data_IF_212583144233
#
_entry.id   IF_212583144233
#
_cell.length_a   1.000
_cell.length_b   1.000
_cell.length_c   1.000
_cell.angle_alpha   90.00
_cell.angle_beta   90.00
_cell.angle_gamma   90.00
#
_symmetry.space_group_name_H-M   'P 1'
#
loop_
_entity.id
_entity.type
_entity.pdbx_description
1 polymer ?
2 non-polymer ?
3 non-polymer ?
4 non-polymer ?
5 water ?
#
# COMPACT_ATOMS: atom_id res chain seq x y z
N UNK A 31 -5.68 -16.91 29.64
CA UNK A 31 -5.96 -15.52 29.24
C UNK A 31 -7.10 -15.45 28.18
N UNK A 32 -8.22 -14.78 28.53
CA UNK A 32 -9.35 -14.59 27.64
C UNK A 32 -9.00 -13.62 26.46
N UNK A 33 -9.11 -14.12 25.23
CA UNK A 33 -8.77 -13.35 24.03
C UNK A 33 -9.97 -12.66 23.45
N UNK A 34 -9.74 -11.48 22.90
CA UNK A 34 -10.72 -10.79 22.06
C UNK A 34 -10.29 -10.77 20.59
N UNK A 35 -11.27 -10.61 19.69
CA UNK A 35 -10.94 -10.68 18.29
C UNK A 35 -11.49 -9.48 17.58
N UNK A 36 -10.98 -9.26 16.38
CA UNK A 36 -11.40 -8.16 15.51
C UNK A 36 -11.07 -8.52 14.07
N UNK A 37 -11.93 -8.10 13.15
CA UNK A 37 -11.76 -8.46 11.75
C UNK A 37 -11.79 -7.19 10.88
N UNK A 38 -10.81 -7.08 9.99
CA UNK A 38 -10.83 -6.03 8.97
C UNK A 38 -10.75 -6.69 7.59
N UNK A 39 -11.66 -6.29 6.71
CA UNK A 39 -11.55 -6.53 5.29
C UNK A 39 -10.90 -5.33 4.59
N UNK A 40 -9.73 -5.57 4.00
CA UNK A 40 -8.98 -4.59 3.25
C UNK A 40 -9.45 -4.77 1.80
N UNK A 41 -10.31 -3.85 1.33
CA UNK A 41 -10.91 -3.95 -0.01
C UNK A 41 -10.05 -3.07 -0.95
N UNK A 42 -8.98 -3.66 -1.50
CA UNK A 42 -8.03 -2.87 -2.26
C UNK A 42 -8.50 -2.84 -3.70
N UNK A 43 -7.84 -2.02 -4.55
CA UNK A 43 -8.22 -1.95 -5.97
C UNK A 43 -8.09 -3.32 -6.70
N UNK A 44 -7.10 -4.13 -6.40
CA UNK A 44 -6.94 -5.37 -7.25
C UNK A 44 -7.44 -6.63 -6.48
N UNK A 45 -7.71 -6.51 -5.16
CA UNK A 45 -8.14 -7.71 -4.36
C UNK A 45 -8.64 -7.31 -2.98
N UNK A 46 -9.34 -8.25 -2.35
CA UNK A 46 -9.79 -8.07 -1.00
C UNK A 46 -9.07 -9.12 -0.17
N UNK A 47 -8.55 -8.69 0.98
CA UNK A 47 -8.01 -9.59 1.97
C UNK A 47 -8.75 -9.43 3.28
N UNK A 48 -8.94 -10.55 3.99
CA UNK A 48 -9.53 -10.45 5.29
C UNK A 48 -8.47 -10.72 6.35
N UNK A 49 -8.40 -9.87 7.39
CA UNK A 49 -7.46 -10.15 8.50
C UNK A 49 -8.21 -10.28 9.81
N UNK A 50 -7.87 -11.33 10.57
CA UNK A 50 -8.47 -11.55 11.90
C UNK A 50 -7.35 -11.29 12.92
N UNK A 51 -7.59 -10.41 13.88
CA UNK A 51 -6.60 -10.03 14.90
C UNK A 51 -7.11 -10.50 16.25
N UNK A 52 -6.21 -10.80 17.18
CA UNK A 52 -6.61 -11.22 18.53
C UNK A 52 -5.68 -10.53 19.50
N UNK A 53 -6.17 -10.33 20.72
CA UNK A 53 -5.44 -9.65 21.81
C UNK A 53 -6.01 -10.11 23.13
N UNK A 54 -5.20 -10.13 24.21
CA UNK A 54 -5.78 -10.47 25.51
C UNK A 54 -6.73 -9.37 26.00
N UNK A 55 -7.92 -9.76 26.51
CA UNK A 55 -8.90 -8.85 27.12
C UNK A 55 -8.32 -7.79 28.09
N UNK A 56 -7.52 -8.20 29.07
CA UNK A 56 -6.97 -7.26 30.10
C UNK A 56 -5.62 -6.57 29.82
N UNK A 57 -4.95 -6.94 28.73
CA UNK A 57 -3.75 -6.20 28.26
C UNK A 57 -3.98 -5.38 26.96
N UNK A 58 -5.24 -5.23 26.54
CA UNK A 58 -5.61 -4.65 25.24
C UNK A 58 -5.04 -3.29 24.85
N UNK A 59 -4.78 -2.42 25.83
CA UNK A 59 -4.19 -1.08 25.61
C UNK A 59 -2.64 -0.99 25.50
N UNK A 60 -1.91 -2.02 25.98
CA UNK A 60 -0.43 -2.14 25.76
C UNK A 60 -0.12 -1.98 24.27
N UNK A 61 0.97 -1.31 23.93
CA UNK A 61 1.39 -1.27 22.52
C UNK A 61 1.97 -2.62 22.09
N UNK A 62 1.81 -2.93 20.80
CA UNK A 62 2.33 -4.17 20.22
C UNK A 62 1.64 -5.46 20.64
N UNK A 63 0.53 -5.36 21.41
CA UNK A 63 -0.22 -6.52 21.97
C UNK A 63 -1.14 -7.21 20.95
N UNK A 64 -1.80 -6.42 20.08
CA UNK A 64 -2.67 -6.99 19.09
C UNK A 64 -1.80 -7.70 18.06
N UNK A 65 -2.15 -8.94 17.71
CA UNK A 65 -1.51 -9.52 16.54
C UNK A 65 -2.48 -10.19 15.58
N UNK A 66 -2.01 -10.50 14.39
CA UNK A 66 -2.80 -11.23 13.41
C UNK A 66 -3.02 -12.70 13.88
N UNK A 67 -4.26 -13.19 13.81
CA UNK A 67 -4.61 -14.56 14.13
C UNK A 67 -4.73 -15.38 12.82
N UNK A 68 -5.31 -14.79 11.77
CA UNK A 68 -5.40 -15.50 10.50
C UNK A 68 -5.72 -14.50 9.41
N UNK A 69 -5.83 -14.98 8.20
CA UNK A 69 -6.15 -14.09 7.11
C UNK A 69 -6.73 -14.98 6.01
N UNK A 70 -7.36 -14.35 5.02
CA UNK A 70 -7.95 -15.07 3.89
C UNK A 70 -7.88 -14.11 2.71
N UNK A 71 -7.45 -14.61 1.55
CA UNK A 71 -7.48 -13.87 0.27
C UNK A 71 -8.69 -14.20 -0.58
N UNK A 72 -9.51 -13.19 -0.82
CA UNK A 72 -10.72 -13.35 -1.60
C UNK A 72 -10.28 -13.61 -3.03
N UNK A 73 -10.90 -14.61 -3.68
CA UNK A 73 -10.68 -14.89 -5.09
C UNK A 73 -11.27 -13.85 -6.04
N UNK A 74 -10.55 -13.58 -7.14
CA UNK A 74 -11.04 -12.61 -8.16
C UNK A 74 -10.66 -11.17 -7.82
N UNK A 75 -11.31 -10.21 -8.48
CA UNK A 75 -10.90 -8.81 -8.45
C UNK A 75 -11.30 -8.10 -7.17
N UNK A 76 -10.96 -6.81 -7.08
CA UNK A 76 -11.40 -5.98 -5.91
C UNK A 76 -12.87 -5.64 -6.02
N UNK A 77 -13.46 -5.09 -4.95
CA UNK A 77 -14.91 -4.83 -4.99
C UNK A 77 -15.24 -3.79 -6.08
N UNK A 78 -14.37 -2.83 -6.34
CA UNK A 78 -14.63 -1.90 -7.45
C UNK A 78 -14.69 -2.55 -8.84
N UNK A 79 -14.16 -3.76 -9.03
CA UNK A 79 -14.27 -4.41 -10.33
C UNK A 79 -15.72 -4.91 -10.60
N UNK A 80 -16.57 -4.85 -9.59
CA UNK A 80 -17.96 -5.22 -9.76
C UNK A 80 -18.83 -4.02 -9.91
N UNK A 81 -18.27 -2.89 -10.33
CA UNK A 81 -19.09 -1.65 -10.51
C UNK A 81 -20.39 -1.86 -11.34
N UNK A 82 -20.29 -2.66 -12.41
CA UNK A 82 -21.47 -2.91 -13.27
C UNK A 82 -22.30 -4.12 -12.85
N UNK A 83 -21.85 -4.82 -11.80
CA UNK A 83 -22.57 -6.01 -11.30
C UNK A 83 -22.44 -6.06 -9.76
N UNK A 84 -23.00 -5.04 -9.02
CA UNK A 84 -22.65 -4.84 -7.61
C UNK A 84 -22.97 -5.99 -6.62
N UNK A 85 -24.03 -6.75 -6.89
CA UNK A 85 -24.34 -7.90 -6.04
C UNK A 85 -23.21 -8.93 -5.93
N UNK A 86 -22.42 -9.10 -6.99
CA UNK A 86 -21.26 -9.96 -6.94
C UNK A 86 -20.18 -9.44 -5.97
N UNK A 87 -20.22 -8.13 -5.69
CA UNK A 87 -19.24 -7.60 -4.74
C UNK A 87 -19.40 -8.27 -3.37
N UNK A 88 -20.63 -8.23 -2.83
CA UNK A 88 -20.95 -8.94 -1.60
C UNK A 88 -20.66 -10.45 -1.67
N UNK A 89 -21.21 -11.16 -2.67
CA UNK A 89 -21.00 -12.61 -2.87
C UNK A 89 -19.50 -12.98 -2.78
N UNK A 90 -18.64 -12.15 -3.38
CA UNK A 90 -17.24 -12.46 -3.46
C UNK A 90 -16.64 -12.64 -2.03
N UNK A 91 -17.24 -12.02 -1.01
CA UNK A 91 -16.66 -12.06 0.37
C UNK A 91 -16.99 -13.36 1.14
N UNK A 92 -17.92 -14.16 0.61
CA UNK A 92 -18.59 -15.22 1.40
C UNK A 92 -17.62 -16.27 1.85
N UNK A 93 -16.79 -16.78 0.94
CA UNK A 93 -15.79 -17.81 1.28
C UNK A 93 -14.92 -17.36 2.47
N UNK A 94 -14.42 -16.11 2.43
CA UNK A 94 -13.60 -15.62 3.54
C UNK A 94 -14.39 -15.41 4.82
N UNK A 95 -15.62 -14.92 4.70
CA UNK A 95 -16.43 -14.74 5.90
C UNK A 95 -16.76 -16.10 6.52
N UNK A 96 -17.01 -17.12 5.70
CA UNK A 96 -17.12 -18.53 6.23
C UNK A 96 -15.87 -18.95 6.98
N UNK A 97 -14.69 -18.54 6.48
CA UNK A 97 -13.44 -18.89 7.19
C UNK A 97 -13.34 -18.19 8.57
N UNK A 98 -13.78 -16.94 8.61
CA UNK A 98 -13.83 -16.18 9.86
C UNK A 98 -14.70 -16.80 10.93
N UNK A 99 -15.84 -17.40 10.55
CA UNK A 99 -16.67 -18.14 11.50
C UNK A 99 -15.90 -19.33 12.12
N UNK A 100 -15.06 -20.01 11.33
CA UNK A 100 -14.21 -21.12 11.84
C UNK A 100 -12.96 -20.59 12.61
N UNK A 101 -12.45 -19.42 12.27
CA UNK A 101 -11.25 -18.87 12.91
C UNK A 101 -11.53 -18.25 14.24
N UNK A 102 -12.68 -17.61 14.41
CA UNK A 102 -12.99 -16.91 15.63
C UNK A 102 -13.93 -17.86 16.43
N UNK A 103 -13.63 -18.11 17.73
CA UNK A 103 -14.48 -19.03 18.53
C UNK A 103 -15.91 -18.54 18.57
N UNK A 104 -16.83 -19.49 18.58
CA UNK A 104 -18.23 -19.23 18.35
C UNK A 104 -18.83 -18.35 19.43
N UNK A 105 -18.45 -18.61 20.69
CA UNK A 105 -18.96 -17.81 21.78
C UNK A 105 -18.53 -16.33 21.68
N UNK A 106 -17.55 -16.07 20.82
CA UNK A 106 -17.00 -14.72 20.64
C UNK A 106 -17.50 -13.98 19.36
N UNK A 107 -18.23 -14.66 18.46
CA UNK A 107 -18.69 -14.04 17.17
C UNK A 107 -19.37 -12.68 17.38
N UNK A 108 -20.38 -12.69 18.25
CA UNK A 108 -21.25 -11.56 18.48
C UNK A 108 -20.56 -10.28 19.00
N UNK A 109 -19.44 -10.41 19.69
CA UNK A 109 -18.77 -9.22 20.18
C UNK A 109 -17.43 -8.97 19.46
N UNK A 110 -17.26 -9.57 18.29
CA UNK A 110 -16.05 -9.35 17.45
C UNK A 110 -16.44 -8.24 16.48
N UNK A 111 -15.75 -7.09 16.51
CA UNK A 111 -16.08 -6.06 15.54
C UNK A 111 -15.59 -6.42 14.12
N UNK A 112 -16.37 -6.10 13.11
CA UNK A 112 -15.95 -6.31 11.75
C UNK A 112 -16.07 -5.01 10.98
N UNK A 113 -15.02 -4.66 10.22
CA UNK A 113 -14.93 -3.41 9.44
C UNK A 113 -14.59 -3.77 8.04
N UNK A 114 -15.07 -2.99 7.07
CA UNK A 114 -14.52 -3.07 5.74
C UNK A 114 -14.04 -1.69 5.43
N UNK A 115 -12.81 -1.57 4.95
CA UNK A 115 -12.28 -0.29 4.51
C UNK A 115 -11.81 -0.51 3.06
N UNK A 116 -12.12 0.44 2.17
CA UNK A 116 -11.87 0.34 0.72
C UNK A 116 -10.94 1.46 0.37
N UNK A 117 -10.04 1.21 -0.57
CA UNK A 117 -8.99 2.18 -0.88
C UNK A 117 -9.11 2.76 -2.30
N UNK A 118 -8.02 2.89 -3.07
CA UNK A 118 -8.07 3.74 -4.31
C UNK A 118 -8.90 3.17 -5.41
N UNK A 119 -9.12 1.86 -5.38
CA UNK A 119 -10.07 1.27 -6.38
C UNK A 119 -11.44 1.97 -6.24
N UNK A 120 -11.92 2.09 -5.00
CA UNK A 120 -13.23 2.69 -4.77
C UNK A 120 -13.14 4.22 -4.90
N UNK A 121 -11.99 4.82 -4.57
CA UNK A 121 -11.84 6.24 -4.83
C UNK A 121 -11.90 6.58 -6.30
N UNK A 122 -11.26 5.77 -7.18
CA UNK A 122 -11.33 6.00 -8.63
C UNK A 122 -12.76 5.78 -9.12
N UNK A 123 -13.41 4.72 -8.66
CA UNK A 123 -14.81 4.47 -9.07
C UNK A 123 -15.75 5.63 -8.63
N UNK A 124 -15.49 6.26 -7.48
CA UNK A 124 -16.30 7.39 -7.00
C UNK A 124 -16.15 8.62 -7.87
N UNK A 125 -14.99 8.77 -8.52
CA UNK A 125 -14.81 9.79 -9.57
C UNK A 125 -15.67 9.54 -10.79
N UNK A 126 -15.83 8.27 -11.15
CA UNK A 126 -16.47 7.87 -12.40
C UNK A 126 -17.97 7.84 -12.19
N UNK A 127 -18.39 7.30 -11.05
CA UNK A 127 -19.78 7.03 -10.79
C UNK A 127 -20.03 6.89 -9.31
N UNK A 128 -20.38 8.00 -8.65
CA UNK A 128 -20.79 7.89 -7.25
C UNK A 128 -21.98 6.93 -7.03
N UNK A 129 -22.90 6.86 -7.99
CA UNK A 129 -24.05 5.93 -7.89
C UNK A 129 -23.56 4.46 -7.84
N UNK A 130 -22.69 4.05 -8.79
CA UNK A 130 -22.13 2.68 -8.83
C UNK A 130 -21.32 2.39 -7.58
N UNK A 131 -20.51 3.38 -7.14
CA UNK A 131 -19.84 3.34 -5.83
C UNK A 131 -20.81 3.06 -4.65
N UNK A 132 -21.92 3.78 -4.56
CA UNK A 132 -22.86 3.56 -3.47
C UNK A 132 -23.46 2.14 -3.56
N UNK A 133 -23.79 1.68 -4.79
CA UNK A 133 -24.37 0.34 -4.96
C UNK A 133 -23.37 -0.77 -4.57
N UNK A 134 -22.09 -0.58 -4.90
CA UNK A 134 -21.07 -1.62 -4.44
C UNK A 134 -21.00 -1.68 -2.89
N UNK A 135 -20.93 -0.50 -2.30
CA UNK A 135 -20.90 -0.34 -0.85
C UNK A 135 -22.17 -0.91 -0.22
N UNK A 136 -23.32 -0.67 -0.85
CA UNK A 136 -24.57 -1.27 -0.32
C UNK A 136 -24.55 -2.81 -0.44
N UNK A 137 -24.07 -3.37 -1.56
CA UNK A 137 -24.01 -4.84 -1.70
C UNK A 137 -23.05 -5.52 -0.67
N UNK A 138 -21.87 -4.95 -0.39
CA UNK A 138 -21.00 -5.56 0.62
C UNK A 138 -21.63 -5.40 2.03
N UNK A 139 -22.21 -4.23 2.31
CA UNK A 139 -22.91 -3.99 3.58
C UNK A 139 -24.00 -5.05 3.80
N UNK A 140 -24.81 -5.26 2.79
CA UNK A 140 -25.88 -6.23 2.87
C UNK A 140 -25.31 -7.63 3.17
N UNK A 141 -24.24 -8.07 2.48
CA UNK A 141 -23.65 -9.39 2.74
C UNK A 141 -23.13 -9.45 4.18
N UNK A 142 -22.40 -8.42 4.59
CA UNK A 142 -21.74 -8.39 5.91
C UNK A 142 -22.72 -8.39 7.08
N UNK A 143 -23.83 -7.65 6.94
CA UNK A 143 -24.86 -7.61 8.01
C UNK A 143 -25.56 -8.97 8.20
N UNK A 144 -25.43 -9.89 7.24
CA UNK A 144 -26.02 -11.25 7.41
C UNK A 144 -25.17 -12.13 8.38
N UNK A 145 -23.95 -11.68 8.69
CA UNK A 145 -23.06 -12.47 9.53
C UNK A 145 -23.19 -12.08 11.01
N UNK A 146 -22.79 -12.98 11.94
CA UNK A 146 -23.09 -12.72 13.35
C UNK A 146 -22.07 -11.83 14.08
N UNK A 147 -21.03 -11.36 13.36
CA UNK A 147 -20.06 -10.45 13.96
C UNK A 147 -20.68 -9.06 14.23
N UNK A 148 -20.08 -8.26 15.10
CA UNK A 148 -20.55 -6.89 15.32
C UNK A 148 -20.11 -6.00 14.10
N UNK A 149 -20.91 -6.00 13.04
CA UNK A 149 -20.52 -5.33 11.81
C UNK A 149 -20.53 -3.80 11.99
N UNK A 150 -19.40 -3.12 11.79
CA UNK A 150 -19.32 -1.69 12.13
C UNK A 150 -19.26 -0.74 10.94
N UNK A 151 -19.43 -1.24 9.72
CA UNK A 151 -19.57 -0.36 8.57
C UNK A 151 -18.55 -0.72 7.50
N UNK A 152 -18.95 -0.37 6.27
CA UNK A 152 -18.08 -0.40 5.09
C UNK A 152 -17.83 1.06 4.75
N UNK A 153 -16.55 1.48 4.71
CA UNK A 153 -16.22 2.86 4.42
C UNK A 153 -15.10 2.88 3.39
N UNK A 154 -15.01 3.98 2.61
CA UNK A 154 -13.83 4.32 1.80
C UNK A 154 -12.88 5.13 2.65
N UNK A 155 -11.65 4.68 2.81
CA UNK A 155 -10.62 5.47 3.47
C UNK A 155 -10.21 6.65 2.56
N UNK A 156 -9.83 7.78 3.15
CA UNK A 156 -9.13 8.84 2.39
C UNK A 156 -7.69 8.37 2.13
N UNK A 157 -6.96 9.07 1.26
CA UNK A 157 -5.58 8.70 1.08
C UNK A 157 -4.78 8.96 2.38
N UNK A 158 -5.17 9.99 3.12
CA UNK A 158 -4.47 10.28 4.35
C UNK A 158 -4.61 9.11 5.33
N UNK A 159 -5.83 8.58 5.49
CA UNK A 159 -6.10 7.49 6.39
C UNK A 159 -5.20 6.31 6.01
N UNK A 160 -5.19 6.06 4.72
CA UNK A 160 -4.53 4.90 4.20
C UNK A 160 -3.07 5.00 4.58
N UNK A 161 -2.48 6.18 4.41
CA UNK A 161 -1.05 6.31 4.70
C UNK A 161 -0.75 6.28 6.20
N UNK A 162 -1.53 7.05 6.97
CA UNK A 162 -1.31 7.13 8.39
C UNK A 162 -1.57 5.76 9.07
N UNK A 163 -2.64 5.07 8.73
CA UNK A 163 -2.91 3.76 9.39
C UNK A 163 -1.81 2.69 9.11
N UNK A 164 -1.18 2.80 7.94
CA UNK A 164 -0.06 1.86 7.64
C UNK A 164 1.15 2.23 8.48
N UNK A 165 1.37 3.54 8.63
CA UNK A 165 2.44 3.99 9.54
C UNK A 165 2.13 3.56 10.99
N UNK A 166 0.88 3.70 11.43
CA UNK A 166 0.60 3.24 12.81
C UNK A 166 0.84 1.72 12.90
N UNK A 167 0.35 0.95 11.91
CA UNK A 167 0.58 -0.49 11.98
C UNK A 167 2.07 -0.85 12.19
N UNK A 168 2.93 -0.29 11.38
CA UNK A 168 4.33 -0.74 11.37
C UNK A 168 4.90 -0.37 12.72
N UNK A 169 4.59 0.85 13.20
CA UNK A 169 5.25 1.28 14.42
C UNK A 169 4.66 0.61 15.69
N UNK A 170 3.39 0.24 15.60
CA UNK A 170 2.74 -0.42 16.73
C UNK A 170 3.36 -1.82 16.85
N UNK A 171 3.47 -2.53 15.73
CA UNK A 171 4.01 -3.90 15.80
C UNK A 171 5.45 -3.93 16.23
N UNK A 172 6.20 -2.89 15.87
CA UNK A 172 7.61 -2.90 16.26
C UNK A 172 7.87 -2.22 17.59
N UNK A 173 6.81 -1.78 18.29
CA UNK A 173 6.95 -1.23 19.65
C UNK A 173 7.79 0.07 19.64
N UNK A 174 7.61 0.90 18.62
CA UNK A 174 8.36 2.13 18.54
C UNK A 174 7.68 3.21 19.39
N UNK A 175 6.51 2.92 19.98
CA UNK A 175 5.79 4.00 20.70
C UNK A 175 6.03 3.84 22.24
N UNK A 176 6.72 2.77 22.63
CA UNK A 176 7.20 2.64 24.05
C UNK A 176 8.15 3.83 24.36
N UNK A 177 8.04 4.40 25.55
CA UNK A 177 9.03 5.40 25.97
C UNK A 177 10.27 4.69 26.61
N UNK A 178 11.41 4.69 25.94
CA UNK A 178 12.56 3.84 26.35
C UNK A 178 13.36 4.56 27.39
N UNK A 179 13.89 3.79 28.36
CA UNK A 179 14.67 4.35 29.42
C UNK A 179 13.99 3.99 30.74
N UNK A 180 14.28 4.80 31.76
CA UNK A 180 13.69 4.61 33.05
C UNK A 180 13.86 5.91 33.76
N UNK A 181 13.24 6.04 34.93
CA UNK A 181 13.16 7.35 35.63
C UNK A 181 14.56 7.90 35.87
N UNK A 182 14.74 9.21 35.58
CA UNK A 182 16.04 9.87 35.68
C UNK A 182 16.98 9.62 34.49
N UNK A 183 16.62 8.70 33.58
CA UNK A 183 17.47 8.45 32.39
C UNK A 183 16.70 7.93 31.15
N UNK A 184 15.97 8.82 30.51
CA UNK A 184 15.16 8.51 29.35
C UNK A 184 16.04 8.64 28.16
N UNK A 185 15.85 7.77 27.17
CA UNK A 185 16.73 7.94 25.99
C UNK A 185 16.34 9.23 25.28
N UNK A 186 17.34 9.93 24.77
CA UNK A 186 17.14 11.24 24.15
C UNK A 186 18.05 11.24 22.93
N UNK A 187 17.53 11.64 21.75
CA UNK A 187 16.10 11.96 21.43
C UNK A 187 15.25 10.72 21.65
N UNK A 188 13.92 10.84 21.63
CA UNK A 188 13.15 9.60 21.87
C UNK A 188 13.33 8.62 20.71
N UNK A 189 13.06 7.34 20.96
CA UNK A 189 13.05 6.31 19.91
C UNK A 189 12.46 6.82 18.56
N UNK A 190 13.22 6.62 17.48
CA UNK A 190 12.76 7.01 16.13
C UNK A 190 11.63 6.08 15.70
N UNK A 191 10.83 6.50 14.72
CA UNK A 191 9.72 5.71 14.24
C UNK A 191 10.06 5.37 12.80
N UNK A 192 9.33 4.39 12.27
CA UNK A 192 9.61 3.84 10.99
C UNK A 192 8.67 4.53 10.00
N UNK A 193 9.23 5.12 8.93
CA UNK A 193 8.40 5.70 7.87
C UNK A 193 7.81 4.53 7.11
N UNK A 194 6.72 4.79 6.36
CA UNK A 194 6.02 3.73 5.66
C UNK A 194 5.84 4.14 4.20
N UNK A 195 6.17 3.21 3.30
CA UNK A 195 5.83 3.43 1.90
C UNK A 195 5.03 2.24 1.41
N UNK A 196 3.86 2.52 0.84
CA UNK A 196 2.90 1.49 0.49
C UNK A 196 2.64 1.58 -1.02
N UNK A 197 2.98 0.53 -1.77
CA UNK A 197 2.72 0.58 -3.21
C UNK A 197 1.55 -0.34 -3.48
N UNK A 198 0.39 0.27 -3.64
CA UNK A 198 -0.83 -0.49 -3.88
C UNK A 198 -1.03 -0.59 -5.41
N UNK A 199 -2.22 -1.01 -5.83
CA UNK A 199 -2.49 -1.15 -7.25
C UNK A 199 -2.93 0.16 -7.90
N UNK A 200 -3.57 1.07 -7.18
CA UNK A 200 -4.14 2.30 -7.82
C UNK A 200 -3.61 3.57 -7.15
N UNK A 201 -3.07 3.49 -5.94
CA UNK A 201 -2.33 4.67 -5.37
C UNK A 201 -1.08 4.22 -4.63
N UNK A 202 -0.22 5.18 -4.32
CA UNK A 202 0.93 4.84 -3.47
C UNK A 202 1.04 5.94 -2.37
N UNK A 203 1.44 5.58 -1.14
CA UNK A 203 1.44 6.53 0.02
C UNK A 203 2.87 6.60 0.56
N UNK A 204 3.23 7.73 1.11
CA UNK A 204 4.48 7.85 1.81
C UNK A 204 4.16 8.64 3.12
N UNK A 205 4.61 8.18 4.30
CA UNK A 205 4.20 8.74 5.57
C UNK A 205 5.41 8.57 6.49
N UNK A 206 5.77 9.65 7.17
CA UNK A 206 6.92 9.57 8.06
C UNK A 206 6.86 10.72 9.06
N UNK A 207 7.43 10.49 10.24
CA UNK A 207 7.61 11.52 11.25
C UNK A 207 8.64 12.51 10.76
N UNK A 208 8.39 13.79 11.00
CA UNK A 208 9.22 14.88 10.49
C UNK A 208 9.23 16.02 11.50
N UNK A 209 10.38 16.68 11.65
CA UNK A 209 10.43 17.91 12.42
C UNK A 209 10.32 19.16 11.49
N UNK A 210 10.27 18.98 10.19
CA UNK A 210 10.10 20.14 9.28
C UNK A 210 8.77 20.86 9.41
N UNK A 211 8.78 22.19 9.25
CA UNK A 211 7.53 22.96 9.23
C UNK A 211 6.57 22.47 8.15
N UNK A 212 5.30 22.44 8.48
CA UNK A 212 4.27 21.95 7.55
C UNK A 212 3.92 23.08 6.58
N UNK A 213 3.97 22.87 5.28
CA UNK A 213 3.54 23.99 4.40
C UNK A 213 2.21 23.73 3.72
N UNK A 214 1.68 22.52 3.88
CA UNK A 214 0.39 22.15 3.26
C UNK A 214 -0.41 21.38 4.27
N UNK A 215 -1.56 21.93 4.68
CA UNK A 215 -2.36 21.28 5.72
C UNK A 215 -2.86 19.90 5.29
N UNK A 216 -2.99 19.69 3.98
CA UNK A 216 -3.49 18.45 3.45
C UNK A 216 -2.46 17.34 3.74
N UNK A 217 -1.20 17.70 4.02
CA UNK A 217 -0.13 16.66 4.27
C UNK A 217 0.21 16.46 5.75
N UNK A 218 -0.41 17.28 6.59
CA UNK A 218 0.05 17.46 7.97
C UNK A 218 -0.81 16.61 8.91
N UNK A 219 -0.13 15.88 9.77
CA UNK A 219 -0.77 14.88 10.61
C UNK A 219 -0.19 15.08 12.05
N UNK A 220 -1.03 15.11 13.08
CA UNK A 220 -0.54 15.13 14.46
C UNK A 220 -1.23 14.03 15.23
N UNK A 221 -0.44 13.15 15.86
CA UNK A 221 -0.98 12.03 16.57
C UNK A 221 -0.59 12.17 18.01
N UNK A 222 -1.48 11.74 18.89
CA UNK A 222 -1.19 11.65 20.29
C UNK A 222 -1.37 10.15 20.68
N UNK A 223 -0.25 9.48 20.97
CA UNK A 223 -0.21 8.02 21.17
C UNK A 223 0.63 7.73 22.40
N UNK A 224 0.02 7.09 23.39
CA UNK A 224 0.67 6.74 24.63
C UNK A 224 1.34 7.92 25.31
N UNK A 225 0.65 9.08 25.29
CA UNK A 225 1.13 10.24 25.96
C UNK A 225 2.09 11.07 25.14
N UNK A 226 2.44 10.61 23.93
CA UNK A 226 3.42 11.33 23.11
C UNK A 226 2.81 11.96 21.85
N UNK A 227 3.35 13.13 21.48
CA UNK A 227 2.97 13.80 20.23
C UNK A 227 3.87 13.41 19.05
N UNK A 228 3.29 13.00 17.93
CA UNK A 228 4.12 12.66 16.71
C UNK A 228 3.62 13.59 15.62
N UNK A 229 4.53 14.36 15.07
CA UNK A 229 4.29 15.23 13.91
C UNK A 229 4.62 14.36 12.65
N UNK A 230 3.67 14.16 11.77
CA UNK A 230 3.85 13.21 10.73
C UNK A 230 3.51 13.90 9.38
N UNK A 231 4.24 13.56 8.32
CA UNK A 231 3.87 13.95 6.97
C UNK A 231 3.28 12.72 6.27
N UNK A 232 2.26 12.95 5.46
CA UNK A 232 1.74 11.85 4.65
C UNK A 232 1.25 12.40 3.31
N UNK A 233 1.35 11.61 2.23
CA UNK A 233 0.73 11.98 1.00
C UNK A 233 0.40 10.68 0.24
N UNK A 234 -0.75 10.72 -0.44
CA UNK A 234 -1.18 9.60 -1.27
C UNK A 234 -1.23 10.08 -2.73
N UNK A 235 -0.51 9.38 -3.62
CA UNK A 235 -0.52 9.74 -5.05
C UNK A 235 -1.49 8.81 -5.75
N UNK A 236 -2.67 9.33 -5.98
CA UNK A 236 -3.68 8.62 -6.69
C UNK A 236 -3.18 8.40 -8.16
N UNK A 237 -3.46 7.24 -8.77
CA UNK A 237 -2.94 6.86 -10.09
C UNK A 237 -1.47 6.49 -10.19
N UNK A 238 -0.76 6.48 -9.06
CA UNK A 238 0.65 6.07 -9.02
C UNK A 238 0.77 4.70 -8.31
N UNK A 239 -0.34 3.94 -8.21
CA UNK A 239 -0.22 2.53 -7.82
C UNK A 239 0.30 1.71 -9.02
N UNK A 240 0.75 0.47 -8.73
CA UNK A 240 1.37 -0.35 -9.74
C UNK A 240 0.54 -0.59 -11.00
N UNK A 241 -0.72 -1.00 -10.84
CA UNK A 241 -1.58 -1.38 -11.97
C UNK A 241 -1.95 -0.12 -12.80
N UNK A 242 -2.19 1.02 -12.13
CA UNK A 242 -2.50 2.23 -12.89
C UNK A 242 -1.20 2.75 -13.57
N UNK A 243 -0.02 2.70 -12.92
CA UNK A 243 1.20 3.05 -13.64
C UNK A 243 1.42 2.14 -14.87
N UNK A 244 1.19 0.82 -14.72
CA UNK A 244 1.39 -0.10 -15.89
C UNK A 244 0.43 0.28 -17.04
N UNK A 245 -0.82 0.60 -16.71
CA UNK A 245 -1.74 1.15 -17.74
C UNK A 245 -1.28 2.47 -18.42
N UNK A 246 -0.82 3.44 -17.61
CA UNK A 246 -0.33 4.72 -18.16
C UNK A 246 0.93 4.48 -19.08
N UNK A 247 1.82 3.57 -18.70
CA UNK A 247 3.02 3.29 -19.49
C UNK A 247 2.62 2.61 -20.78
N UNK A 248 1.61 1.71 -20.73
CA UNK A 248 1.04 1.06 -21.95
C UNK A 248 0.43 2.15 -22.88
N UNK A 249 -0.41 3.04 -22.34
CA UNK A 249 -1.03 4.12 -23.20
C UNK A 249 0.11 4.95 -23.79
N UNK A 250 1.12 5.28 -22.95
CA UNK A 250 2.20 6.11 -23.40
C UNK A 250 3.02 5.40 -24.53
N UNK A 251 3.33 4.12 -24.31
CA UNK A 251 4.06 3.36 -25.28
C UNK A 251 3.27 3.32 -26.60
N UNK A 252 1.97 3.04 -26.52
CA UNK A 252 1.14 3.01 -27.72
C UNK A 252 1.23 4.32 -28.49
N UNK A 253 1.19 5.44 -27.79
CA UNK A 253 1.14 6.77 -28.40
C UNK A 253 2.48 7.17 -29.05
N UNK A 254 3.60 6.83 -28.42
CA UNK A 254 4.92 7.38 -28.78
C UNK A 254 5.66 6.37 -29.63
N UNK A 255 5.49 5.09 -29.36
CA UNK A 255 6.37 4.08 -30.00
C UNK A 255 5.66 3.06 -30.85
N UNK A 256 4.44 2.69 -30.45
CA UNK A 256 3.81 1.50 -31.09
C UNK A 256 4.64 0.21 -30.88
N UNK A 257 5.52 0.19 -29.87
CA UNK A 257 6.11 -1.04 -29.32
C UNK A 257 6.24 -0.71 -27.82
N UNK A 258 6.46 -1.68 -26.95
CA UNK A 258 6.58 -1.35 -25.54
C UNK A 258 8.03 -1.54 -25.10
N UNK A 259 8.80 -0.43 -24.90
CA UNK A 259 10.20 -0.68 -24.63
C UNK A 259 10.43 -1.39 -23.27
N UNK A 260 9.47 -1.28 -22.34
CA UNK A 260 9.60 -1.98 -21.02
C UNK A 260 9.29 -3.45 -21.05
N UNK A 261 8.54 -3.93 -22.06
CA UNK A 261 8.23 -5.37 -22.11
C UNK A 261 9.35 -6.13 -22.81
N UNK A 262 9.48 -7.45 -22.54
CA UNK A 262 10.65 -8.11 -23.01
C UNK A 262 10.49 -8.47 -24.49
N UNK A 263 11.59 -8.41 -25.22
CA UNK A 263 11.58 -8.84 -26.64
C UNK A 263 11.02 -10.30 -26.82
N UNK A 264 10.06 -10.45 -27.75
CA UNK A 264 9.38 -11.73 -28.02
C UNK A 264 8.09 -11.86 -27.23
N UNK A 265 7.79 -10.90 -26.37
CA UNK A 265 6.50 -10.92 -25.70
C UNK A 265 5.62 -9.95 -26.48
N UNK A 266 4.41 -10.38 -26.83
CA UNK A 266 3.41 -9.48 -27.40
C UNK A 266 2.02 -9.91 -26.96
N UNK A 267 1.06 -9.01 -27.09
CA UNK A 267 -0.28 -9.28 -26.65
C UNK A 267 -1.23 -8.38 -27.48
N UNK A 268 -2.52 -8.75 -27.50
CA UNK A 268 -3.58 -8.01 -28.14
C UNK A 268 -4.12 -7.06 -27.09
N UNK A 269 -3.95 -5.77 -27.31
CA UNK A 269 -4.37 -4.73 -26.34
C UNK A 269 -5.82 -4.20 -26.72
N UNK A 270 -6.72 -4.30 -25.77
CA UNK A 270 -8.06 -3.75 -25.95
C UNK A 270 -8.03 -2.27 -25.55
N UNK A 271 -8.12 -1.37 -26.53
CA UNK A 271 -7.96 0.08 -26.28
C UNK A 271 -8.98 0.67 -25.29
N UNK A 272 -10.21 0.17 -25.30
CA UNK A 272 -11.21 0.65 -24.35
C UNK A 272 -10.80 0.38 -22.87
N UNK A 273 -10.16 -0.76 -22.63
CA UNK A 273 -9.63 -1.04 -21.32
C UNK A 273 -8.49 -0.08 -20.97
N UNK A 274 -7.63 0.26 -21.97
CA UNK A 274 -6.43 1.09 -21.72
C UNK A 274 -6.93 2.46 -21.28
N UNK A 275 -7.91 3.00 -21.96
CA UNK A 275 -8.25 4.39 -21.87
C UNK A 275 -9.50 4.72 -20.98
N UNK A 276 -10.17 3.71 -20.43
CA UNK A 276 -11.33 3.92 -19.53
C UNK A 276 -10.95 4.37 -18.10
N UNK A 277 -9.70 4.15 -17.70
CA UNK A 277 -9.30 4.50 -16.33
C UNK A 277 -9.28 6.04 -16.16
N UNK A 278 -9.77 6.57 -15.03
CA UNK A 278 -9.49 8.03 -14.91
C UNK A 278 -7.96 8.39 -15.00
N UNK A 279 -7.09 7.42 -14.74
CA UNK A 279 -5.65 7.69 -14.71
C UNK A 279 -5.03 7.82 -16.16
N UNK A 280 -5.72 7.26 -17.15
CA UNK A 280 -5.23 7.24 -18.54
C UNK A 280 -6.13 7.96 -19.53
N UNK A 281 -7.39 8.26 -19.20
CA UNK A 281 -8.26 9.00 -20.19
C UNK A 281 -7.64 10.37 -20.59
N UNK A 282 -6.71 10.85 -19.74
CA UNK A 282 -5.74 11.90 -20.07
C UNK A 282 -4.90 11.70 -21.34
N UNK A 283 -4.47 10.46 -21.63
CA UNK A 283 -3.52 10.20 -22.74
C UNK A 283 -4.04 9.95 -24.18
N UNK A 291 -10.27 1.84 -33.79
CA UNK A 291 -9.58 0.56 -33.57
C UNK A 291 -9.92 0.04 -32.19
N UNK A 292 -10.42 -1.17 -32.12
CA UNK A 292 -10.72 -1.70 -30.79
C UNK A 292 -9.52 -2.49 -30.24
N UNK A 293 -8.77 -3.18 -31.12
CA UNK A 293 -7.67 -4.02 -30.61
C UNK A 293 -6.40 -3.70 -31.36
N UNK A 294 -5.28 -3.52 -30.64
CA UNK A 294 -3.99 -3.43 -31.33
C UNK A 294 -2.95 -4.43 -30.78
N UNK A 295 -2.10 -4.90 -31.66
CA UNK A 295 -1.02 -5.79 -31.26
C UNK A 295 0.10 -4.95 -30.69
N UNK A 296 0.66 -5.35 -29.55
CA UNK A 296 1.82 -4.59 -29.05
C UNK A 296 2.91 -5.57 -28.59
N UNK A 297 4.15 -5.35 -29.03
CA UNK A 297 5.28 -6.20 -28.67
C UNK A 297 6.34 -5.46 -27.88
N UNK A 298 7.11 -6.23 -27.07
CA UNK A 298 8.16 -5.65 -26.25
C UNK A 298 9.46 -5.54 -27.01
N UNK A 299 10.33 -4.65 -26.58
CA UNK A 299 11.67 -4.52 -27.23
C UNK A 299 12.84 -4.66 -26.26
N UNK A 300 12.58 -4.96 -24.98
CA UNK A 300 13.72 -5.05 -23.99
C UNK A 300 14.68 -3.87 -24.09
N UNK A 301 14.18 -2.64 -24.06
CA UNK A 301 15.07 -1.48 -24.24
C UNK A 301 15.00 -0.75 -22.93
N UNK A 302 16.00 -1.02 -22.07
CA UNK A 302 16.01 -0.47 -20.76
C UNK A 302 16.05 1.05 -20.83
N UNK A 303 16.86 1.61 -21.75
CA UNK A 303 16.96 3.07 -21.82
C UNK A 303 15.66 3.77 -22.26
N UNK A 304 14.95 3.22 -23.24
CA UNK A 304 13.66 3.79 -23.58
C UNK A 304 12.60 3.54 -22.52
N UNK A 305 12.67 2.37 -21.88
CA UNK A 305 11.84 2.13 -20.67
C UNK A 305 12.06 3.23 -19.57
N UNK A 306 13.32 3.55 -19.27
CA UNK A 306 13.61 4.61 -18.33
C UNK A 306 12.99 5.95 -18.78
N UNK A 307 13.18 6.32 -20.06
CA UNK A 307 12.60 7.56 -20.62
C UNK A 307 11.08 7.58 -20.46
N UNK A 308 10.44 6.45 -20.78
CA UNK A 308 9.00 6.30 -20.64
C UNK A 308 8.51 6.48 -19.20
N UNK A 309 9.19 5.86 -18.25
CA UNK A 309 8.79 5.97 -16.85
C UNK A 309 9.03 7.40 -16.31
N UNK A 310 10.09 8.05 -16.78
CA UNK A 310 10.45 9.38 -16.28
C UNK A 310 9.37 10.45 -16.63
N UNK A 311 8.58 10.21 -17.67
CA UNK A 311 7.49 11.10 -18.04
C UNK A 311 6.38 11.09 -16.97
N UNK A 312 6.37 10.09 -16.08
CA UNK A 312 5.34 10.00 -15.01
C UNK A 312 5.45 11.08 -13.92
N UNK A 313 6.62 11.71 -13.81
CA UNK A 313 6.97 12.60 -12.69
C UNK A 313 7.13 14.00 -13.22
N UNK A 314 6.20 14.91 -12.90
CA UNK A 314 6.39 16.30 -13.30
C UNK A 314 7.22 16.97 -12.20
N UNK A 315 8.42 17.42 -12.54
CA UNK A 315 9.31 18.10 -11.58
C UNK A 315 9.54 19.59 -11.97
N UNK A 316 8.70 20.11 -12.86
CA UNK A 316 8.97 21.44 -13.40
C UNK A 316 8.53 22.59 -12.45
N UNK A 317 7.69 22.30 -11.45
CA UNK A 317 6.99 23.38 -10.80
C UNK A 317 6.74 23.11 -9.33
N UNK A 318 7.04 24.05 -8.46
CA UNK A 318 6.90 23.78 -7.01
C UNK A 318 6.38 25.01 -6.28
N UNK A 319 5.16 24.94 -5.76
CA UNK A 319 4.74 26.25 -5.17
C UNK A 319 5.13 26.35 -3.71
N UNK A 320 5.91 25.37 -3.24
CA UNK A 320 6.31 25.26 -1.85
C UNK A 320 7.81 25.46 -1.78
N UNK A 321 8.42 25.45 -0.60
CA UNK A 321 9.86 25.60 -0.55
C UNK A 321 10.57 24.33 -1.09
N UNK A 322 9.88 23.19 -1.09
CA UNK A 322 10.45 21.93 -1.52
C UNK A 322 9.28 20.95 -1.84
N UNK A 323 9.42 20.22 -2.95
CA UNK A 323 8.41 19.28 -3.43
C UNK A 323 8.96 17.87 -3.64
N UNK A 324 8.05 16.90 -3.68
CA UNK A 324 8.41 15.56 -4.13
C UNK A 324 8.30 15.65 -5.63
N UNK A 325 7.08 15.47 -6.13
CA UNK A 325 6.79 15.73 -7.54
C UNK A 325 5.32 16.14 -7.76
N UNK A 326 5.00 16.53 -9.01
CA UNK A 326 3.69 17.05 -9.36
C UNK A 326 3.26 18.22 -8.52
N UNK A 327 4.22 19.03 -8.06
CA UNK A 327 3.84 20.23 -7.29
C UNK A 327 3.43 19.88 -5.84
N UNK A 328 3.78 18.66 -5.39
CA UNK A 328 3.33 18.25 -4.06
C UNK A 328 4.42 18.59 -3.03
N UNK A 329 4.03 19.30 -1.96
CA UNK A 329 4.94 19.62 -0.86
C UNK A 329 5.51 18.31 -0.22
N UNK A 330 6.82 18.26 0.01
CA UNK A 330 7.39 17.16 0.77
C UNK A 330 8.67 17.55 1.47
N UNK A 331 8.76 17.34 2.81
CA UNK A 331 10.01 17.72 3.46
C UNK A 331 11.05 16.58 3.21
N UNK A 332 12.32 16.81 3.57
CA UNK A 332 13.35 15.83 3.16
C UNK A 332 13.00 14.48 3.83
N UNK A 333 13.04 13.36 3.11
CA UNK A 333 12.92 12.04 3.81
C UNK A 333 13.99 11.92 4.89
N UNK A 334 13.68 11.26 6.00
CA UNK A 334 14.58 11.11 7.18
C UNK A 334 14.12 9.87 7.95
N UNK A 335 15.07 9.18 8.59
CA UNK A 335 14.84 7.99 9.41
C UNK A 335 14.70 6.69 8.60
N UNK A 336 14.43 5.58 9.29
CA UNK A 336 14.20 4.30 8.65
C UNK A 336 12.83 4.33 8.03
N UNK A 337 12.66 3.47 7.06
CA UNK A 337 11.37 3.32 6.35
C UNK A 337 11.18 1.83 6.13
N UNK A 338 9.92 1.36 6.16
CA UNK A 338 9.62 0.06 5.63
C UNK A 338 8.80 0.31 4.35
N UNK A 339 9.16 -0.39 3.27
CA UNK A 339 8.46 -0.38 1.96
C UNK A 339 7.85 -1.74 1.75
N UNK A 340 6.53 -1.76 1.70
CA UNK A 340 5.78 -3.03 1.67
C UNK A 340 4.82 -3.10 0.45
N UNK A 341 3.87 -4.04 0.50
CA UNK A 341 2.99 -4.30 -0.64
C UNK A 341 3.83 -4.50 -1.91
N UNK A 342 3.50 -3.83 -3.02
CA UNK A 342 4.26 -4.07 -4.28
C UNK A 342 5.72 -3.64 -4.29
N UNK A 343 6.12 -2.72 -3.39
CA UNK A 343 7.59 -2.49 -3.22
C UNK A 343 8.27 -3.81 -2.83
N UNK A 344 7.73 -4.47 -1.80
CA UNK A 344 8.28 -5.74 -1.37
C UNK A 344 8.26 -6.79 -2.47
N UNK A 345 7.08 -7.06 -3.06
CA UNK A 345 6.97 -8.12 -4.06
C UNK A 345 7.94 -7.89 -5.24
N UNK A 346 8.10 -6.64 -5.67
CA UNK A 346 8.99 -6.36 -6.79
C UNK A 346 10.43 -6.57 -6.46
N UNK A 347 10.86 -6.07 -5.30
CA UNK A 347 12.28 -6.24 -4.86
C UNK A 347 12.58 -7.73 -4.59
N UNK A 348 11.58 -8.44 -4.10
CA UNK A 348 11.74 -9.87 -3.85
C UNK A 348 11.91 -10.61 -5.16
N UNK A 349 11.23 -10.19 -6.20
CA UNK A 349 11.50 -10.78 -7.55
C UNK A 349 12.97 -10.56 -7.99
N UNK A 350 13.42 -9.33 -7.81
CA UNK A 350 14.78 -8.93 -8.19
C UNK A 350 15.83 -9.74 -7.40
N UNK A 351 15.60 -9.95 -6.11
CA UNK A 351 16.65 -10.61 -5.29
C UNK A 351 16.53 -12.12 -5.44
N UNK A 352 15.32 -12.63 -5.33
CA UNK A 352 15.07 -14.07 -5.31
C UNK A 352 15.02 -14.76 -6.65
N UNK A 353 14.32 -14.20 -7.65
CA UNK A 353 14.29 -14.79 -8.96
C UNK A 353 15.47 -14.31 -9.83
N UNK A 354 15.65 -13.00 -10.02
CA UNK A 354 16.82 -12.54 -10.78
C UNK A 354 18.15 -12.74 -10.07
N UNK A 355 18.17 -12.98 -8.77
CA UNK A 355 19.43 -13.27 -8.08
C UNK A 355 20.32 -12.04 -7.94
N UNK A 356 19.74 -10.85 -7.98
CA UNK A 356 20.51 -9.62 -8.09
C UNK A 356 20.49 -8.86 -6.78
N UNK A 357 21.59 -8.21 -6.41
CA UNK A 357 21.52 -7.44 -5.15
C UNK A 357 20.75 -6.11 -5.34
N UNK A 358 20.09 -5.61 -4.30
CA UNK A 358 19.41 -4.33 -4.34
C UNK A 358 19.69 -3.43 -3.09
N UNK A 359 20.89 -3.54 -2.49
CA UNK A 359 21.20 -2.83 -1.25
C UNK A 359 21.46 -1.34 -1.41
N UNK A 360 21.77 -0.88 -2.63
CA UNK A 360 22.04 0.56 -2.88
C UNK A 360 21.10 1.01 -3.99
N UNK A 361 20.84 2.32 -4.13
CA UNK A 361 20.05 2.78 -5.32
C UNK A 361 20.73 2.39 -6.59
N UNK A 362 22.06 2.42 -6.59
CA UNK A 362 22.86 2.05 -7.82
C UNK A 362 22.71 0.58 -8.16
N UNK A 363 22.69 -0.31 -7.14
CA UNK A 363 22.34 -1.74 -7.37
C UNK A 363 20.92 -1.96 -7.88
N UNK A 364 19.95 -1.25 -7.30
CA UNK A 364 18.58 -1.40 -7.73
C UNK A 364 18.47 -0.91 -9.19
N UNK A 365 19.17 0.16 -9.53
CA UNK A 365 19.11 0.65 -10.92
C UNK A 365 19.77 -0.36 -11.89
N UNK A 366 20.85 -0.99 -11.47
CA UNK A 366 21.51 -2.03 -12.31
C UNK A 366 20.63 -3.26 -12.46
N UNK A 367 19.97 -3.68 -11.37
CA UNK A 367 19.05 -4.80 -11.38
C UNK A 367 17.89 -4.52 -12.34
N UNK A 368 17.41 -3.27 -12.36
CA UNK A 368 16.38 -2.89 -13.28
C UNK A 368 16.80 -2.99 -14.77
N UNK A 369 17.97 -2.44 -15.11
CA UNK A 369 18.50 -2.49 -16.47
C UNK A 369 18.65 -3.94 -16.92
N UNK A 370 19.18 -4.78 -16.06
CA UNK A 370 19.45 -6.20 -16.38
C UNK A 370 18.09 -6.88 -16.59
N UNK A 371 17.11 -6.55 -15.75
CA UNK A 371 15.79 -7.19 -15.88
C UNK A 371 15.14 -6.76 -17.21
N UNK A 372 15.13 -5.45 -17.46
CA UNK A 372 14.56 -4.87 -18.67
C UNK A 372 15.30 -5.34 -19.93
N UNK A 373 16.60 -5.62 -19.83
CA UNK A 373 17.32 -6.15 -21.00
C UNK A 373 17.11 -7.61 -21.31
N UNK A 374 16.47 -8.37 -20.42
CA UNK A 374 16.15 -9.79 -20.73
C UNK A 374 15.19 -9.95 -21.90
N UNK A 375 15.36 -11.00 -22.68
CA UNK A 375 14.34 -11.26 -23.69
C UNK A 375 13.24 -12.08 -23.02
N UNK A 376 12.12 -12.28 -23.74
CA UNK A 376 11.00 -13.00 -23.13
C UNK A 376 11.37 -14.45 -22.80
N UNK A 377 12.08 -15.15 -23.71
CA UNK A 377 12.55 -16.52 -23.42
C UNK A 377 13.53 -16.51 -22.23
N UNK A 378 14.49 -15.58 -22.17
CA UNK A 378 15.40 -15.51 -20.98
C UNK A 378 14.65 -15.26 -19.65
N UNK A 379 13.60 -14.44 -19.69
CA UNK A 379 12.92 -14.11 -18.45
C UNK A 379 12.15 -15.36 -18.04
N UNK A 380 11.44 -15.94 -19.00
CA UNK A 380 10.62 -17.09 -18.78
C UNK A 380 11.45 -18.31 -18.26
N UNK A 381 12.68 -18.48 -18.78
CA UNK A 381 13.62 -19.52 -18.28
C UNK A 381 14.01 -19.36 -16.81
N UNK A 382 13.86 -18.17 -16.22
CA UNK A 382 14.08 -18.00 -14.77
C UNK A 382 12.87 -18.34 -13.89
N UNK A 383 11.69 -18.53 -14.49
CA UNK A 383 10.49 -18.68 -13.71
C UNK A 383 9.85 -19.95 -14.19
N UNK A 384 10.14 -21.08 -13.50
CA UNK A 384 9.60 -22.31 -14.07
C UNK A 384 8.08 -22.39 -13.95
N UNK A 385 7.43 -21.72 -12.98
CA UNK A 385 5.98 -21.89 -12.72
C UNK A 385 5.15 -20.80 -13.39
N UNK A 386 4.13 -20.31 -12.70
CA UNK A 386 3.18 -19.47 -13.41
C UNK A 386 3.82 -18.09 -13.72
N UNK A 387 3.44 -17.55 -14.88
CA UNK A 387 4.08 -16.38 -15.48
C UNK A 387 3.21 -15.08 -15.44
N UNK A 388 2.13 -15.07 -14.70
CA UNK A 388 1.35 -13.84 -14.68
C UNK A 388 2.22 -12.75 -13.97
N UNK A 389 2.08 -11.50 -14.40
CA UNK A 389 2.96 -10.41 -13.94
C UNK A 389 4.40 -10.41 -14.47
N UNK A 390 4.92 -11.54 -15.00
CA UNK A 390 6.32 -11.61 -15.40
C UNK A 390 6.76 -10.50 -16.39
N UNK A 391 5.93 -10.23 -17.39
CA UNK A 391 6.29 -9.21 -18.40
C UNK A 391 6.33 -7.80 -17.79
N UNK A 392 5.75 -7.64 -16.61
CA UNK A 392 5.62 -6.31 -15.96
C UNK A 392 6.71 -5.94 -14.98
N UNK A 393 7.59 -6.88 -14.59
CA UNK A 393 8.55 -6.57 -13.50
C UNK A 393 9.53 -5.49 -13.83
N UNK A 394 10.05 -5.53 -15.05
CA UNK A 394 10.87 -4.44 -15.62
C UNK A 394 10.23 -3.06 -15.44
N UNK A 395 8.99 -2.87 -15.93
CA UNK A 395 8.31 -1.57 -15.78
C UNK A 395 8.14 -1.18 -14.28
N UNK A 396 7.72 -2.12 -13.44
CA UNK A 396 7.42 -1.76 -12.05
C UNK A 396 8.72 -1.42 -11.30
N UNK A 397 9.78 -2.22 -11.57
CA UNK A 397 11.09 -2.01 -10.92
C UNK A 397 11.62 -0.62 -11.33
N UNK A 398 11.49 -0.31 -12.60
CA UNK A 398 11.97 0.94 -13.09
C UNK A 398 11.14 2.11 -12.45
N UNK A 399 9.83 1.91 -12.31
CA UNK A 399 8.96 2.95 -11.69
C UNK A 399 9.41 3.13 -10.22
N UNK A 400 9.65 2.01 -9.54
CA UNK A 400 10.03 2.10 -8.12
C UNK A 400 11.35 2.85 -7.95
N UNK A 401 12.32 2.54 -8.81
CA UNK A 401 13.60 3.21 -8.72
C UNK A 401 13.44 4.72 -8.95
N UNK A 402 12.61 5.09 -9.94
CA UNK A 402 12.40 6.54 -10.18
C UNK A 402 11.56 7.21 -9.10
N UNK A 403 10.51 6.53 -8.66
CA UNK A 403 9.69 7.04 -7.58
C UNK A 403 10.56 7.42 -6.35
N UNK A 404 11.43 6.51 -5.93
CA UNK A 404 12.29 6.73 -4.76
C UNK A 404 13.33 7.80 -5.04
N UNK A 405 13.98 7.77 -6.20
CA UNK A 405 15.19 8.63 -6.36
C UNK A 405 14.74 9.96 -6.90
N UNK A 406 13.87 9.96 -7.88
CA UNK A 406 13.47 11.26 -8.35
C UNK A 406 12.14 11.84 -7.87
N UNK A 407 11.26 11.00 -7.33
CA UNK A 407 9.98 11.41 -6.76
C UNK A 407 10.18 11.94 -5.37
N UNK A 408 10.73 11.07 -4.51
CA UNK A 408 10.82 11.31 -3.09
C UNK A 408 12.20 11.86 -2.69
N UNK A 409 13.16 11.81 -3.61
CA UNK A 409 14.51 12.32 -3.38
C UNK A 409 15.26 11.54 -2.33
N UNK A 410 15.06 10.23 -2.27
CA UNK A 410 16.09 9.43 -1.53
C UNK A 410 17.42 9.54 -2.24
N UNK A 411 18.52 9.44 -1.51
CA UNK A 411 19.84 9.27 -2.13
C UNK A 411 20.49 8.09 -1.46
N UNK A 412 21.80 7.88 -1.67
CA UNK A 412 22.38 6.62 -1.19
C UNK A 412 22.33 6.61 0.34
N UNK A 413 22.60 7.76 0.92
CA UNK A 413 22.56 7.90 2.35
C UNK A 413 21.14 7.58 2.92
N UNK A 414 20.08 8.21 2.42
CA UNK A 414 18.77 7.95 3.05
C UNK A 414 18.27 6.54 2.64
N UNK A 415 18.67 6.06 1.44
CA UNK A 415 18.09 4.79 0.97
C UNK A 415 18.56 3.60 1.80
N UNK A 416 19.75 3.73 2.38
CA UNK A 416 20.35 2.73 3.21
C UNK A 416 19.45 2.44 4.44
N UNK A 417 18.57 3.39 4.79
CA UNK A 417 17.69 3.22 5.95
C UNK A 417 16.34 2.54 5.58
N UNK A 418 16.17 2.19 4.31
CA UNK A 418 14.91 1.60 3.83
C UNK A 418 14.99 0.06 3.83
N UNK A 419 14.00 -0.61 4.42
CA UNK A 419 13.96 -2.09 4.36
C UNK A 419 12.72 -2.44 3.57
N UNK A 420 12.78 -3.50 2.76
CA UNK A 420 11.63 -4.01 2.04
C UNK A 420 11.12 -5.25 2.80
N UNK A 421 9.94 -5.17 3.41
CA UNK A 421 9.45 -6.27 4.26
C UNK A 421 7.96 -6.18 4.17
N UNK A 422 7.24 -7.28 4.30
CA UNK A 422 5.74 -7.22 4.26
C UNK A 422 5.12 -7.75 5.59
N UNK A 423 5.96 -8.19 6.51
CA UNK A 423 5.49 -8.75 7.80
C UNK A 423 6.30 -8.18 8.92
N UNK A 424 5.67 -7.93 10.06
CA UNK A 424 6.35 -7.56 11.31
C UNK A 424 5.71 -8.39 12.44
N UNK A 425 6.51 -8.99 13.31
CA UNK A 425 5.97 -9.82 14.41
C UNK A 425 4.83 -10.73 13.95
N UNK A 426 5.03 -11.55 12.89
CA UNK A 426 3.94 -12.44 12.43
C UNK A 426 2.61 -11.77 11.93
N UNK A 427 2.65 -10.47 11.69
CA UNK A 427 1.45 -9.75 11.22
C UNK A 427 1.76 -9.05 9.89
N UNK A 428 0.85 -9.17 8.92
CA UNK A 428 1.06 -8.55 7.61
C UNK A 428 1.10 -7.03 7.84
N UNK A 429 2.04 -6.37 7.16
CA UNK A 429 2.10 -4.92 7.28
C UNK A 429 1.13 -4.25 6.30
N UNK A 430 0.26 -3.36 6.79
CA UNK A 430 -0.64 -2.62 5.88
C UNK A 430 -1.40 -1.71 6.78
N UNK A 431 -2.46 -1.09 6.28
CA UNK A 431 -3.18 -0.14 7.03
C UNK A 431 -4.24 -0.82 7.92
N UNK A 432 -4.62 -2.07 7.63
CA UNK A 432 -5.78 -2.69 8.32
C UNK A 432 -5.66 -2.69 9.85
N UNK A 433 -4.51 -3.08 10.38
CA UNK A 433 -4.38 -3.16 11.83
C UNK A 433 -4.56 -1.76 12.45
N UNK A 434 -3.85 -0.76 11.93
CA UNK A 434 -3.95 0.62 12.45
C UNK A 434 -5.38 1.15 12.34
N UNK A 435 -6.06 0.81 11.26
CA UNK A 435 -7.48 1.16 11.12
C UNK A 435 -8.32 0.53 12.24
N UNK A 436 -8.15 -0.79 12.44
CA UNK A 436 -8.91 -1.49 13.48
C UNK A 436 -8.59 -0.87 14.87
N UNK A 437 -7.29 -0.63 15.12
CA UNK A 437 -6.89 0.00 16.43
C UNK A 437 -7.60 1.34 16.72
N UNK A 438 -7.67 2.16 15.70
CA UNK A 438 -8.31 3.47 15.82
C UNK A 438 -9.81 3.33 16.07
N UNK A 439 -10.48 2.51 15.26
CA UNK A 439 -11.93 2.40 15.38
C UNK A 439 -12.37 1.67 16.62
N UNK A 440 -11.54 0.76 17.10
CA UNK A 440 -11.84 0.02 18.33
C UNK A 440 -11.29 0.75 19.57
N UNK A 441 -10.62 1.87 19.34
CA UNK A 441 -10.06 2.65 20.42
C UNK A 441 -9.09 1.97 21.27
N UNK A 442 -8.20 1.22 20.68
CA UNK A 442 -7.24 0.44 21.47
C UNK A 442 -5.90 1.10 21.73
N UNK A 443 -5.65 2.25 21.10
CA UNK A 443 -4.46 3.06 21.44
C UNK A 443 -4.92 4.29 22.21
N UNK A 444 -4.53 4.37 23.49
CA UNK A 444 -4.93 5.51 24.27
C UNK A 444 -4.08 6.74 23.88
N UNK A 445 -4.71 7.91 23.86
CA UNK A 445 -4.05 9.15 23.62
C UNK A 445 -3.01 9.34 24.75
N UNK A 446 -3.42 9.05 25.99
CA UNK A 446 -2.58 9.21 27.18
C UNK A 446 -2.50 7.89 27.98
N UNK A 447 -1.36 7.61 28.62
CA UNK A 447 -1.29 6.47 29.58
C UNK A 447 -2.21 6.67 30.83
N UNK A 448 -2.64 5.55 31.50
CA UNK A 448 -3.52 5.67 32.71
C UNK A 448 -2.85 6.47 33.84
N UNK A 449 -3.62 7.40 34.44
CA UNK A 449 -3.12 8.37 35.44
C UNK A 449 -1.98 9.24 34.95
N UNK A 450 -1.83 9.35 33.61
CA UNK A 450 -0.65 9.96 32.96
C UNK A 450 0.70 9.34 33.46
N UNK A 451 0.62 8.06 33.87
CA UNK A 451 1.73 7.33 34.50
C UNK A 451 2.34 8.22 35.60
N UNK A 452 1.49 8.66 36.54
CA UNK A 452 1.88 9.55 37.66
C UNK A 452 2.71 10.80 37.22
N UNK A 453 2.62 11.14 35.93
CA UNK A 453 3.35 12.27 35.31
C UNK A 453 4.85 12.09 35.09
N UNK A 454 5.36 10.90 35.40
CA UNK A 454 6.80 10.52 35.26
C UNK A 454 7.40 10.70 33.84
N UNK A 455 6.56 10.71 32.81
CA UNK A 455 7.00 11.01 31.43
C UNK A 455 6.95 12.51 31.07
N UNK A 456 6.76 13.41 32.04
CA UNK A 456 6.57 14.86 31.69
C UNK A 456 7.85 15.51 31.15
N UNK A 457 7.74 16.27 30.21
#
# INVERSE_FOLDING_TARGET
>A
MAHHHHHHVGTGSNDDDDKSPDPTQDVREPPALKYGIVLDAGSSHTSMFVYKWPADKENDTGIVGQHSSCDVQGGGISSYANDPSKAGQSLVRCLEQALRDVPRDRHASTPLYLGATAGMRLLNLTSPEATARVLEAVTQTLTQYPFDFRGARILSGQDEGVFGWVTANYLLENFIKYGWVGRWIRPRKGTLGAMDLGGASTQITFETTSPSEDPGNEVHLRLYGQHYRVYTHSFLCYGRDQILLRLLASALQIHRFHPCWPKGYSTQVLLQEVYQSPCTMGQRPRAFNGSAIVSLSGTSNATLCRDLVSRLFNISSCPFSQCSFNGVFQPPVAGNFIAFSAFYYTVDFLTTVMGLPVGTLKQLEEATEITCNQTWTELQARVPGQKTRLADYCAVAMFIHQLLSRGYHFDERSFREVVFQKKAADTAVGWALGYMLNLTNLIPADLPGLRKGTHFS
#
